data_IF_528590206616
#
_entry.id   IF_528590206616
#
_cell.length_a   1.000
_cell.length_b   1.000
_cell.length_c   1.000
_cell.angle_alpha   90.00
_cell.angle_beta   90.00
_cell.angle_gamma   90.00
#
_symmetry.space_group_name_H-M   'P 1'
#
loop_
_entity.id
_entity.type
_entity.pdbx_description
1 polymer ?
#
# COMPACT_ATOMS: atom_id res chain seq x y z
N UNK A 1 47.60 -22.53 -11.02
CA UNK A 1 47.55 -22.72 -12.56
C UNK A 1 46.27 -23.46 -13.05
N UNK A 2 45.00 -22.90 -12.90
CA UNK A 2 43.98 -24.24 -13.05
C UNK A 2 43.22 -24.11 -14.57
N UNK A 3 43.28 -25.13 -15.53
CA UNK A 3 42.91 -24.66 -17.12
C UNK A 3 41.30 -24.69 -16.72
N UNK A 4 40.56 -23.47 -17.25
CA UNK A 4 39.10 -23.40 -17.63
C UNK A 4 39.00 -24.39 -19.35
N UNK A 5 37.73 -24.91 -18.58
CA UNK A 5 37.61 -26.29 -19.66
C UNK A 5 36.56 -25.11 -20.53
N UNK A 6 36.42 -24.92 -21.38
CA UNK A 6 35.26 -23.68 -22.16
C UNK A 6 34.13 -24.62 -22.83
N UNK A 7 32.81 -25.70 -22.50
CA UNK A 7 32.29 -25.80 -23.16
C UNK A 7 31.02 -25.44 -23.65
N UNK A 8 31.52 -25.16 -25.39
CA UNK A 8 30.40 -24.54 -26.05
C UNK A 8 29.49 -25.31 -26.84
N UNK A 9 27.99 -25.54 -25.68
CA UNK A 9 27.01 -26.26 -25.93
C UNK A 9 26.13 -25.42 -27.41
N UNK A 10 26.62 -26.13 -28.75
CA UNK A 10 25.86 -25.79 -29.62
C UNK A 10 24.35 -26.37 -29.82
N UNK A 11 23.45 -25.64 -29.27
CA UNK A 11 22.30 -25.72 -29.15
C UNK A 11 21.48 -25.66 -31.09
N UNK A 12 21.15 -27.63 -31.05
CA UNK A 12 20.28 -27.50 -32.01
C UNK A 12 18.97 -26.97 -31.83
N UNK A 13 18.57 -26.36 -33.59
CA UNK A 13 17.78 -25.75 -33.62
C UNK A 13 15.76 -26.33 -33.11
N UNK A 14 15.15 -25.71 -32.08
CA UNK A 14 14.30 -26.72 -32.04
C UNK A 14 13.18 -26.78 -32.94
N UNK A 15 12.65 -27.37 -33.64
CA UNK A 15 11.47 -27.47 -35.04
C UNK A 15 10.02 -26.23 -34.28
N UNK A 16 10.25 -25.43 -35.06
CA UNK A 16 9.04 -24.72 -35.41
C UNK A 16 8.04 -25.74 -34.84
N UNK A 17 7.09 -25.02 -33.85
CA UNK A 17 5.44 -25.85 -33.38
C UNK A 17 4.55 -25.18 -34.51
N UNK A 18 3.75 -26.17 -35.01
CA UNK A 18 2.66 -25.60 -35.72
C UNK A 18 2.06 -24.11 -35.29
N UNK A 19 1.58 -23.79 -36.10
CA UNK A 19 0.75 -22.19 -35.87
C UNK A 19 -0.66 -22.88 -34.98
N UNK A 20 -1.13 -22.79 -34.15
CA UNK A 20 -2.67 -22.55 -33.92
C UNK A 20 -3.63 -21.97 -34.64
N UNK A 21 -4.34 -23.00 -35.32
CA UNK A 21 -5.52 -22.49 -35.93
C UNK A 21 -6.29 -21.47 -35.49
N UNK A 22 -6.39 -20.47 -35.81
CA UNK A 22 -7.42 -19.11 -34.97
C UNK A 22 -8.95 -19.79 -35.02
N UNK A 23 -9.29 -19.87 -33.75
CA UNK A 23 -10.54 -20.52 -33.01
C UNK A 23 -11.38 -19.43 -33.13
N UNK A 24 -12.69 -19.89 -34.01
CA UNK A 24 -13.56 -18.27 -34.04
C UNK A 24 -13.83 -18.18 -32.93
N UNK A 25 -13.40 -16.92 -32.02
CA UNK A 25 -13.96 -15.96 -30.98
C UNK A 25 -15.47 -16.06 -31.69
N UNK A 26 -16.14 -16.91 -30.81
CA UNK A 26 -17.62 -17.05 -30.46
C UNK A 26 -17.45 -16.00 -29.76
N UNK A 27 -18.70 -15.02 -29.78
CA UNK A 27 -19.40 -13.76 -29.44
C UNK A 27 -20.03 -14.47 -28.21
N UNK A 28 -19.28 -14.84 -27.14
CA UNK A 28 -20.06 -14.91 -25.72
C UNK A 28 -20.63 -13.30 -25.59
N UNK A 29 -21.95 -13.31 -25.66
CA UNK A 29 -22.57 -11.98 -25.09
C UNK A 29 -21.48 -12.39 -23.51
N UNK A 30 -21.27 -10.36 -23.06
CA UNK A 30 -20.67 -10.81 -21.69
C UNK A 30 -22.00 -10.92 -20.38
N UNK A 31 -21.46 -12.05 -19.49
CA UNK A 31 -22.96 -11.60 -18.64
C UNK A 31 -23.00 -10.76 -18.01
N UNK A 32 -24.29 -10.54 -17.71
CA UNK A 32 -23.93 -8.70 -17.56
C UNK A 32 -23.68 -8.58 -15.47
N UNK A 33 -22.75 -7.96 -15.93
CA UNK A 33 -21.69 -8.02 -14.66
C UNK A 33 -22.59 -7.85 -13.27
N UNK A 34 -22.31 -8.17 -12.20
CA UNK A 34 -22.97 -7.63 -11.24
C UNK A 34 -23.16 -6.14 -10.78
N UNK A 35 -23.82 -5.40 -10.31
CA UNK A 35 -23.72 -3.38 -10.39
C UNK A 35 -22.18 -3.42 -9.82
N UNK A 36 -21.44 -2.88 -9.69
CA UNK A 36 -20.07 -2.56 -8.78
C UNK A 36 -20.68 -2.40 -7.52
N UNK A 37 -20.57 -2.82 -6.15
CA UNK A 37 -20.88 -2.13 -5.11
C UNK A 37 -20.55 -0.70 -5.21
N UNK A 38 -21.71 0.37 -4.88
CA UNK A 38 -21.47 1.22 -4.67
C UNK A 38 -20.59 2.11 -2.88
N UNK A 39 -19.33 2.77 -3.39
CA UNK A 39 -18.50 2.96 -2.55
C UNK A 39 -19.29 3.42 -1.79
N UNK A 40 -18.84 2.46 -0.39
CA UNK A 40 -19.39 3.68 0.88
C UNK A 40 -18.72 4.77 1.43
N UNK A 41 -19.83 5.78 1.08
CA UNK A 41 -19.44 6.78 1.81
C UNK A 41 -19.04 7.04 3.19
N UNK A 42 -18.73 8.20 3.87
CA UNK A 42 -19.28 8.35 5.41
C UNK A 42 -20.67 8.19 5.94
N UNK A 43 -20.24 7.26 7.15
CA UNK A 43 -21.25 6.42 7.49
C UNK A 43 -21.67 7.68 8.83
N UNK A 44 -20.92 8.39 9.04
CA UNK A 44 -21.84 9.25 10.61
C UNK A 44 -20.93 10.97 10.47
N UNK A 45 -21.66 11.69 10.82
CA UNK A 45 -21.37 13.13 10.76
C UNK A 45 -19.60 13.60 11.29
N UNK A 46 -19.23 12.60 12.07
CA UNK A 46 -17.56 12.82 11.79
C UNK A 46 -17.12 12.69 10.92
N UNK A 47 -17.09 11.51 10.50
CA UNK A 47 -16.66 10.86 8.95
C UNK A 47 -17.05 12.13 8.11
N UNK A 48 -18.07 12.46 7.85
CA UNK A 48 -18.56 13.37 6.75
C UNK A 48 -17.84 14.93 6.99
N UNK A 49 -17.57 14.73 8.14
CA UNK A 49 -16.62 16.41 8.32
C UNK A 49 -15.44 15.90 8.41
N UNK A 50 -14.78 15.18 8.27
CA UNK A 50 -13.37 15.06 8.03
C UNK A 50 -13.28 14.58 6.53
N UNK A 51 -14.04 14.02 5.69
CA UNK A 51 -13.93 14.00 4.49
C UNK A 51 -13.90 15.09 3.99
N UNK A 52 -14.97 16.02 4.18
CA UNK A 52 -14.82 17.27 3.53
C UNK A 52 -13.54 18.05 3.61
N UNK A 53 -12.87 18.07 4.99
CA UNK A 53 -11.94 18.77 4.85
C UNK A 53 -10.36 17.87 4.06
N UNK A 54 -10.70 16.42 3.92
CA UNK A 54 -9.80 16.01 2.87
C UNK A 54 -10.03 16.18 1.57
N UNK A 55 -11.35 16.59 1.15
CA UNK A 55 -11.66 16.56 -0.13
C UNK A 55 -10.82 17.99 -1.04
N UNK A 56 -10.63 18.93 -0.79
CA UNK A 56 -10.02 20.24 -1.65
C UNK A 56 -8.67 19.65 -1.89
N UNK A 57 -7.97 19.52 -2.96
CA UNK A 57 -7.07 18.60 -3.96
C UNK A 57 -5.90 19.57 -3.93
N UNK A 58 -5.86 20.85 -3.78
CA UNK A 58 -4.80 22.56 -3.98
C UNK A 58 -5.18 23.39 -2.51
N UNK A 59 -4.80 23.62 -1.93
CA UNK A 59 -3.53 23.47 -1.23
C UNK A 59 -4.10 21.91 -0.53
N UNK A 60 -2.65 20.96 -0.01
CA UNK A 60 -3.11 19.55 0.97
C UNK A 60 -3.37 20.11 2.50
N UNK A 61 -4.70 19.38 2.37
CA UNK A 61 -5.23 19.75 4.28
C UNK A 61 -4.27 19.48 4.98
N UNK A 62 -3.63 19.97 6.06
CA UNK A 62 -2.98 20.16 7.57
C UNK A 62 -3.59 18.90 8.34
N UNK A 63 -2.93 17.64 8.70
CA UNK A 63 -3.67 17.12 9.44
C UNK A 63 -4.40 17.56 10.63
N UNK A 64 -3.89 18.33 11.34
CA UNK A 64 -4.13 19.05 12.34
C UNK A 64 -5.41 19.99 11.85
N UNK A 65 -5.75 20.25 10.58
CA UNK A 65 -7.37 20.82 10.47
C UNK A 65 -7.89 19.93 10.25
N UNK A 66 -7.44 18.38 9.59
CA UNK A 66 -8.76 17.66 9.55
C UNK A 66 -9.03 16.56 10.85
N UNK A 67 -8.03 16.88 11.68
CA UNK A 67 -8.52 16.26 13.06
C UNK A 67 -9.15 17.15 14.02
N UNK A 68 -9.05 18.70 13.67
CA UNK A 68 -9.95 19.74 15.16
C UNK A 68 -11.13 19.13 14.96
N UNK A 69 -11.68 19.00 15.57
CA UNK A 69 -13.41 18.83 16.23
C UNK A 69 -13.80 17.19 16.23
N UNK A 70 -12.88 16.40 15.68
CA UNK A 70 -13.12 14.75 15.87
C UNK A 70 -13.22 14.47 17.65
N UNK A 71 -13.87 13.68 18.20
CA UNK A 71 -14.12 13.18 18.87
C UNK A 71 -13.25 12.20 19.11
N UNK A 72 -12.82 11.07 18.18
CA UNK A 72 -11.77 9.93 17.75
C UNK A 72 -11.07 10.04 16.20
N UNK A 73 -10.03 11.15 16.62
CA UNK A 73 -9.20 11.23 15.22
C UNK A 73 -8.82 10.09 14.49
N UNK A 74 -8.05 8.97 15.33
CA UNK A 74 -7.70 7.82 14.78
C UNK A 74 -8.70 6.91 14.48
N UNK A 75 -9.64 6.80 15.01
CA UNK A 75 -10.83 5.70 14.58
C UNK A 75 -11.70 6.17 13.18
N UNK A 76 -11.13 7.64 13.22
CA UNK A 76 -12.10 8.24 11.90
C UNK A 76 -11.07 8.37 10.89
N UNK A 77 -10.04 8.48 10.89
CA UNK A 77 -8.79 8.51 9.83
C UNK A 77 -8.77 7.28 9.28
N UNK A 78 -8.48 6.18 10.11
CA UNK A 78 -8.60 4.88 9.64
C UNK A 78 -9.76 4.61 9.06
N UNK A 79 -10.79 4.96 9.44
CA UNK A 79 -12.17 4.57 8.85
C UNK A 79 -12.30 5.02 7.05
N UNK A 80 -11.80 6.13 7.10
CA UNK A 80 -11.86 7.03 5.93
C UNK A 80 -10.92 6.33 5.13
N UNK A 81 -9.34 5.86 5.65
CA UNK A 81 -8.24 5.60 4.63
C UNK A 81 -8.78 4.09 4.07
N UNK A 82 -9.63 3.72 4.66
CA UNK A 82 -10.22 1.88 4.12
C UNK A 82 -11.64 2.32 3.45
N UNK A 83 -12.35 2.55 3.82
CA UNK A 83 -13.77 2.77 3.29
C UNK A 83 -14.24 3.70 2.04
N UNK A 84 -13.33 4.68 2.01
CA UNK A 84 -13.61 5.73 1.37
C UNK A 84 -12.93 5.45 0.08
N UNK A 85 -13.18 4.99 -1.27
CA UNK A 85 -12.90 4.61 -2.34
C UNK A 85 -12.63 6.18 -3.88
N UNK A 86 -13.85 6.94 -3.40
CA UNK A 86 -13.33 8.15 -4.22
C UNK A 86 -13.81 9.48 -3.10
N UNK A 87 -13.41 10.56 -3.58
CA UNK A 87 -12.01 10.29 -4.77
C UNK A 87 -10.87 9.93 -3.99
N UNK A 88 -10.13 9.51 -5.17
CA UNK A 88 -8.63 8.26 -4.14
C UNK A 88 -7.61 9.30 -3.72
N UNK A 89 -7.75 10.81 -3.39
CA UNK A 89 -6.92 11.46 -2.62
C UNK A 89 -6.84 11.33 -1.35
N UNK A 90 -8.76 11.38 -1.31
CA UNK A 90 -9.31 11.28 0.40
C UNK A 90 -8.58 9.82 1.62
N UNK A 91 -8.77 8.91 1.00
CA UNK A 91 -8.14 7.60 1.50
C UNK A 91 -7.09 7.85 1.89
N UNK A 92 -6.24 8.13 0.48
CA UNK A 92 -4.74 8.30 1.20
C UNK A 92 -4.25 9.57 1.88
N UNK A 93 -4.44 10.69 1.97
CA UNK A 93 -4.60 11.43 2.52
C UNK A 93 -4.81 11.32 4.18
N UNK A 94 -6.21 10.44 4.61
CA UNK A 94 -6.63 10.21 6.06
C UNK A 94 -5.69 9.20 6.53
N UNK A 95 -5.14 8.49 5.48
CA UNK A 95 -3.76 7.67 5.81
C UNK A 95 -2.48 8.10 6.28
N UNK A 96 -2.12 8.61 5.64
CA UNK A 96 -0.90 10.13 6.24
C UNK A 96 -1.10 10.73 7.25
N UNK A 97 -2.30 11.10 7.49
CA UNK A 97 -2.66 11.75 8.56
C UNK A 97 -2.77 10.84 9.64
N UNK A 98 -3.03 9.53 9.63
CA UNK A 98 -3.08 8.65 10.54
C UNK A 98 -1.75 8.00 10.75
N UNK A 99 -0.66 8.31 10.34
CA UNK A 99 0.79 7.85 9.95
C UNK A 99 1.24 9.09 10.93
N UNK A 100 1.00 10.19 10.97
CA UNK A 100 1.60 11.08 11.98
C UNK A 100 1.18 10.64 13.67
N UNK A 101 0.09 10.25 13.37
CA UNK A 101 -0.50 8.96 15.16
C UNK A 101 0.09 8.11 15.51
N UNK A 102 1.07 7.45 14.56
CA UNK A 102 1.63 5.97 14.49
C UNK A 102 1.92 5.64 16.18
N UNK A 103 2.03 6.60 16.94
CA UNK A 103 2.33 6.14 18.43
C UNK A 103 1.22 5.27 19.09
N UNK A 104 -0.17 5.54 18.37
CA UNK A 104 -1.28 5.34 19.38
C UNK A 104 -1.58 3.69 18.97
N UNK A 105 -2.04 2.73 19.98
CA UNK A 105 -1.97 1.52 19.20
C UNK A 105 -2.72 1.08 18.51
N UNK A 106 -4.13 1.88 18.28
CA UNK A 106 -5.09 1.31 16.84
C UNK A 106 -4.33 1.71 15.79
N UNK A 107 -3.75 2.60 15.57
CA UNK A 107 -2.89 3.04 14.64
C UNK A 107 -1.89 2.79 14.22
N UNK A 108 -1.13 1.81 15.02
CA UNK A 108 0.36 0.87 15.12
C UNK A 108 -0.28 -0.41 14.75
N UNK A 109 -1.75 -0.93 14.93
CA UNK A 109 -1.93 -2.02 14.85
C UNK A 109 -2.58 -2.51 13.33
N UNK A 110 -3.48 -0.83 12.81
CA UNK A 110 -3.76 -1.06 11.43
C UNK A 110 -2.36 -0.87 10.33
N UNK A 111 -1.16 0.00 10.76
CA UNK A 111 -0.19 0.04 10.00
C UNK A 111 0.20 -1.28 9.63
N UNK A 112 0.31 -2.21 10.79
CA UNK A 112 1.35 -3.31 10.65
C UNK A 112 0.15 -4.25 9.71
N UNK A 113 -0.93 -4.19 9.74
CA UNK A 113 -2.42 -4.74 8.64
C UNK A 113 -2.31 -4.56 7.50
N UNK A 114 -2.00 -3.28 7.41
CA UNK A 114 -1.87 -2.47 5.47
C UNK A 114 -0.11 -3.11 5.16
N UNK A 115 0.68 -3.12 5.80
CA UNK A 115 1.61 -3.81 5.02
C UNK A 115 2.10 -5.77 5.13
N UNK A 116 0.87 -6.12 6.03
CA UNK A 116 0.89 -7.65 6.11
C UNK A 116 -0.06 -8.32 5.17
N UNK A 117 -1.23 -7.41 4.63
CA UNK A 117 -2.57 -7.76 3.81
C UNK A 117 -2.33 -7.35 2.20
N UNK A 118 -2.12 -8.75 1.58
CA UNK A 118 -2.19 -8.21 0.53
C UNK A 118 -3.38 -7.12 -0.26
N UNK A 119 -4.51 -7.35 -0.06
CA UNK A 119 -5.93 -6.18 -0.43
C UNK A 119 -5.61 -4.96 0.26
N UNK A 120 -4.67 -4.65 0.76
CA UNK A 120 -4.21 -3.15 1.65
C UNK A 120 -2.86 -2.85 0.95
N UNK A 121 -1.94 -3.78 0.08
CA UNK A 121 -0.71 -3.18 -0.82
C UNK A 121 -0.89 -2.02 -0.74
N UNK A 122 -1.34 -1.34 -1.07
CA UNK A 122 -1.66 0.35 -1.61
C UNK A 122 -1.63 1.42 -0.46
N UNK A 123 -1.85 0.60 0.82
CA UNK A 123 -1.90 1.77 2.27
C UNK A 123 -0.54 1.12 2.90
N UNK A 124 -0.28 -0.03 2.70
CA UNK A 124 1.02 -0.59 2.88
C UNK A 124 2.22 -0.14 2.38
N UNK A 125 2.23 0.09 1.22
CA UNK A 125 3.35 1.01 0.45
C UNK A 125 3.41 3.19 1.15
N UNK A 126 2.07 2.90 1.20
CA UNK A 126 1.96 4.45 1.54
C UNK A 126 2.53 4.50 3.16
N UNK A 127 2.10 4.08 3.67
CA UNK A 127 3.18 3.68 5.26
C UNK A 127 4.30 3.59 5.29
N UNK A 128 4.87 2.43 4.45
CA UNK A 128 6.62 2.10 4.39
C UNK A 128 6.99 3.29 4.04
N UNK A 129 6.32 4.54 2.71
CA UNK A 129 7.32 5.70 2.66
C UNK A 129 7.09 6.50 3.51
N UNK A 130 6.51 6.43 4.86
CA UNK A 130 6.19 7.66 5.79
C UNK A 130 6.96 6.97 7.14
N UNK A 131 8.05 5.93 7.21
CA UNK A 131 8.37 4.95 7.69
C UNK A 131 9.04 6.22 8.97
N UNK A 132 10.06 7.40 8.42
CA UNK A 132 10.27 8.53 8.59
C UNK A 132 9.63 9.54 9.40
N UNK A 133 8.34 9.38 9.41
CA UNK A 133 7.51 10.23 10.42
C UNK A 133 6.89 9.68 11.59
N UNK A 134 7.19 8.71 11.45
CA UNK A 134 6.87 7.29 12.71
C UNK A 134 7.98 7.74 13.73
N UNK A 135 7.16 7.49 15.20
CA UNK A 135 8.40 6.78 16.19
C UNK A 135 8.97 6.03 15.81
N UNK A 136 10.51 5.72 15.81
CA UNK A 136 11.68 4.65 15.46
C UNK A 136 11.15 3.59 15.86
N UNK A 137 10.58 3.53 17.14
CA UNK A 137 10.41 1.75 17.27
C UNK A 137 8.82 1.31 16.52
N UNK A 138 8.06 1.95 16.47
CA UNK A 138 7.11 1.64 15.46
C UNK A 138 7.64 1.65 14.08
N UNK A 139 8.08 2.61 13.51
CA UNK A 139 8.93 2.53 12.65
C UNK A 139 9.44 1.46 12.11
N UNK A 140 10.35 1.17 13.13
CA UNK A 140 11.26 -0.60 13.20
C UNK A 140 9.91 -1.83 13.20
N UNK A 141 8.58 -1.82 13.71
CA UNK A 141 7.84 -2.77 13.87
C UNK A 141 7.05 -2.78 12.34
N UNK A 142 6.52 -1.66 11.89
CA UNK A 142 5.82 -1.41 10.45
C UNK A 142 6.95 -1.68 9.58
N UNK A 143 8.12 -1.60 9.51
CA UNK A 143 9.27 -2.09 8.83
C UNK A 143 9.54 -3.94 8.57
N UNK A 144 9.75 -4.69 9.79
CA UNK A 144 9.38 -5.60 10.00
C UNK A 144 8.46 -6.16 9.44
N UNK A 145 7.01 -6.07 9.54
CA UNK A 145 5.86 -6.52 9.06
C UNK A 145 5.93 -6.47 7.38
N UNK A 146 6.22 -5.29 6.87
CA UNK A 146 6.27 -5.31 5.28
C UNK A 146 7.81 -5.93 5.01
N UNK A 147 9.03 -6.22 5.46
CA UNK A 147 9.83 -7.14 5.09
C UNK A 147 9.17 -8.55 5.00
N UNK A 148 8.14 -8.75 5.66
CA UNK A 148 7.64 -10.53 6.29
C UNK A 148 6.32 -10.48 5.45
N UNK A 149 5.83 -9.39 4.89
CA UNK A 149 4.77 -9.30 3.97
C UNK A 149 4.50 -9.53 2.56
N UNK A 150 3.61 -8.82 1.60
CA UNK A 150 3.09 -9.37 0.45
C UNK A 150 4.30 -8.24 -0.64
N UNK A 151 4.70 -6.53 0.03
CA UNK A 151 5.18 -6.16 -0.46
C UNK A 151 6.36 -5.89 -0.39
N UNK A 152 7.18 -6.79 0.37
CA UNK A 152 8.37 -6.88 0.66
C UNK A 152 9.43 -6.50 0.10
N UNK A 153 9.22 -6.70 -1.67
CA UNK A 153 10.44 -6.55 -2.50
C UNK A 153 11.01 -5.20 -2.60
N UNK A 154 9.43 -4.29 -2.59
CA UNK A 154 9.12 -2.50 -2.24
C UNK A 154 9.74 -2.38 -1.42
N UNK A 155 9.45 -2.67 -0.04
CA UNK A 155 9.72 -2.11 1.14
C UNK A 155 11.34 -1.68 1.25
N UNK A 156 12.16 -2.86 0.56
CA UNK A 156 13.46 -2.96 1.18
C UNK A 156 14.22 -2.08 -0.17
N UNK A 157 13.34 -1.27 -0.62
CA UNK A 157 14.02 -0.06 -1.65
C UNK A 157 13.81 0.78 -0.74
N UNK A 158 12.76 1.28 0.10
CA UNK A 158 12.18 2.29 0.79
C UNK A 158 13.00 2.07 2.33
N UNK A 159 13.02 1.06 2.76
CA UNK A 159 13.64 0.47 3.89
C UNK A 159 15.14 1.30 4.19
N UNK A 160 15.89 0.75 2.97
CA UNK A 160 17.35 1.56 2.68
C UNK A 160 17.45 2.62 2.54
N UNK A 161 16.57 3.59 2.06
CA UNK A 161 16.47 4.90 2.04
C UNK A 161 16.17 5.53 3.67
N UNK A 162 15.62 5.00 4.25
CA UNK A 162 15.02 5.72 5.67
C UNK A 162 15.93 6.58 6.76
N UNK A 163 15.52 7.44 7.25
CA UNK A 163 16.29 8.11 8.02
C UNK A 163 16.78 7.47 9.44
N UNK A 164 15.51 6.70 10.04
CA UNK A 164 16.08 6.25 10.99
C UNK A 164 17.32 4.82 10.69
N UNK A 165 17.91 4.66 11.42
CA UNK A 165 19.08 3.76 11.75
C UNK A 165 18.78 2.27 11.39
N UNK A 166 17.88 2.01 12.84
CA UNK A 166 17.20 0.45 13.25
C UNK A 166 16.65 0.52 12.50
N UNK A 167 15.83 0.75 11.31
CA UNK A 167 15.20 0.33 10.44
C UNK A 167 16.31 0.03 9.64
N UNK A 168 16.82 1.18 8.72
CA UNK A 168 18.33 0.27 7.46
C UNK A 168 19.03 -0.85 7.98
N UNK A 169 19.01 -0.84 9.70
CA UNK A 169 19.81 -2.54 10.11
C UNK A 169 19.22 -3.75 9.92
N UNK A 170 17.88 -3.59 9.53
CA UNK A 170 16.88 -5.01 8.97
C UNK A 170 16.88 -5.66 8.01
N UNK A 171 17.86 -4.75 7.18
CA UNK A 171 17.92 -5.53 6.07
C UNK A 171 19.44 -6.17 6.27
N UNK A 172 19.97 -6.28 6.78
CA UNK A 172 21.55 -6.56 7.36
C UNK A 172 22.32 -6.36 6.99
N UNK A 173 24.25 -6.70 7.47
CA UNK A 173 24.76 -6.19 6.39
C UNK A 173 25.43 -6.13 4.96
#
# INVERSE_FOLDING_TARGET
MTPMILVALVGCPRPAAPAPSPVPSELVEPEPEPPAPVPAGPRNKEEEAAYEKLLPRDPEPVCADVEAGLSDPAATLLQIAEEVKSPPWVGMRAAGCAVERASEPAVEAALIRWVSEEQLAGLGMLAVNLLDRMPEDVAGRVATAALEGPISDRARDEIAGSAHQSVRELLGP
#
